data_IF_013871353356
#
_entry.id   IF_013871353356
#
_cell.length_a   1.000
_cell.length_b   1.000
_cell.length_c   1.000
_cell.angle_alpha   90.00
_cell.angle_beta   90.00
_cell.angle_gamma   90.00
#
_symmetry.space_group_name_H-M   'P 1'
#
loop_
_entity.id
_entity.type
_entity.pdbx_description
1 polymer ?
#
# COMPACT_ATOMS: atom_id res chain seq x y z
N UNK A 1 1.47 25.74 38.65
CA UNK A 1 2.81 24.96 37.93
C UNK A 1 2.07 24.57 36.13
N UNK A 2 3.20 24.68 35.35
CA UNK A 2 2.79 24.02 33.92
C UNK A 2 2.69 22.62 34.04
N UNK A 3 2.01 21.62 33.43
CA UNK A 3 1.78 20.61 33.58
C UNK A 3 2.98 20.02 32.61
N UNK A 4 4.19 19.28 32.43
CA UNK A 4 4.84 18.73 31.51
C UNK A 4 4.13 17.43 30.40
N UNK A 5 3.93 18.26 29.22
CA UNK A 5 3.03 17.20 27.98
C UNK A 5 3.92 16.47 27.32
N UNK A 6 5.14 16.83 27.14
CA UNK A 6 6.05 15.91 26.65
C UNK A 6 7.61 16.24 26.40
N UNK A 7 8.70 15.74 26.18
CA UNK A 7 9.71 15.80 25.58
C UNK A 7 10.05 15.92 24.64
N UNK A 8 11.23 16.85 23.70
CA UNK A 8 11.72 17.46 22.42
C UNK A 8 13.20 16.80 22.88
N UNK A 9 13.12 16.14 22.40
CA UNK A 9 14.92 15.82 22.41
C UNK A 9 15.43 15.91 20.93
N UNK A 10 16.98 16.81 20.57
CA UNK A 10 17.91 17.00 19.06
C UNK A 10 18.53 16.12 19.73
N UNK A 11 19.09 14.94 18.68
CA UNK A 11 20.78 14.57 18.97
C UNK A 11 21.15 14.61 17.27
N UNK A 12 22.48 14.38 17.67
CA UNK A 12 23.75 14.38 16.36
C UNK A 12 24.08 13.31 16.82
N UNK A 13 24.11 12.19 16.19
CA UNK A 13 24.76 10.92 16.02
C UNK A 13 25.68 10.38 15.01
N UNK A 14 26.89 9.95 14.97
CA UNK A 14 27.74 9.48 14.63
C UNK A 14 26.97 8.13 13.67
N UNK A 15 27.24 8.62 12.36
CA UNK A 15 26.63 7.40 11.28
C UNK A 15 25.22 8.00 11.14
N UNK A 16 24.29 8.52 12.31
CA UNK A 16 22.87 8.40 12.11
C UNK A 16 22.26 9.47 11.79
N UNK A 17 23.07 10.41 11.84
CA UNK A 17 22.74 11.99 11.49
C UNK A 17 21.81 12.63 12.37
N UNK A 18 21.29 13.21 12.32
CA UNK A 18 20.05 14.50 12.85
C UNK A 18 19.07 13.59 13.44
N UNK A 19 18.60 13.29 14.76
CA UNK A 19 17.17 12.83 15.10
C UNK A 19 16.42 13.79 15.76
N UNK A 20 15.28 14.04 15.87
CA UNK A 20 14.14 14.76 16.75
C UNK A 20 13.39 13.74 17.16
N UNK A 21 13.10 13.46 18.42
CA UNK A 21 12.38 12.72 19.33
C UNK A 21 11.28 13.30 20.31
N UNK A 22 10.24 13.21 20.01
CA UNK A 22 8.84 13.73 20.79
C UNK A 22 8.44 12.36 21.35
N UNK A 23 8.57 12.58 22.52
CA UNK A 23 7.92 11.56 24.00
C UNK A 23 7.51 12.04 24.54
N UNK A 24 6.10 11.41 24.75
CA UNK A 24 5.07 11.41 25.89
C UNK A 24 5.49 11.22 27.34
N UNK A 25 4.97 12.21 28.18
CA UNK A 25 4.95 11.84 29.14
C UNK A 25 4.17 10.94 30.11
N UNK A 26 2.92 10.77 29.80
CA UNK A 26 2.08 10.16 30.22
C UNK A 26 1.91 8.63 29.64
N UNK A 27 2.46 8.57 28.25
CA UNK A 27 2.21 6.73 27.17
C UNK A 27 3.24 6.72 26.67
N UNK A 28 3.07 5.58 25.78
CA UNK A 28 4.46 5.32 25.22
C UNK A 28 4.39 5.28 23.64
N UNK A 29 3.69 6.44 23.35
CA UNK A 29 3.63 6.87 22.06
C UNK A 29 4.98 8.04 21.97
N UNK A 30 5.42 7.76 20.90
CA UNK A 30 6.34 8.73 20.33
C UNK A 30 6.70 8.65 18.96
N UNK A 31 7.23 10.22 18.54
CA UNK A 31 7.38 10.03 17.53
C UNK A 31 9.04 10.55 17.07
N UNK A 32 9.06 10.04 15.83
CA UNK A 32 11.21 10.27 15.45
C UNK A 32 11.10 10.90 14.06
N UNK A 33 12.15 11.88 13.94
CA UNK A 33 12.52 12.20 12.60
C UNK A 33 13.76 11.89 12.46
N UNK A 34 14.55 11.62 11.55
CA UNK A 34 15.94 11.03 11.24
C UNK A 34 16.21 11.68 9.69
N UNK A 35 17.61 12.54 9.92
CA UNK A 35 18.30 12.69 8.77
C UNK A 35 19.27 12.85 8.70
N UNK A 36 19.38 11.10 8.17
CA UNK A 36 20.97 10.99 7.36
C UNK A 36 21.33 11.49 6.47
N UNK A 37 22.66 10.99 6.13
CA UNK A 37 23.47 11.55 4.92
C UNK A 37 22.76 10.81 3.96
N UNK A 38 22.03 9.59 3.43
CA UNK A 38 21.10 8.46 2.77
C UNK A 38 19.98 8.59 2.99
N UNK A 39 18.90 9.04 3.99
CA UNK A 39 17.58 8.93 3.88
C UNK A 39 17.30 9.97 4.89
N UNK A 40 15.47 10.31 5.17
CA UNK A 40 14.91 10.76 5.70
C UNK A 40 13.84 9.40 6.07
N UNK A 41 13.81 9.39 7.85
CA UNK A 41 12.84 8.55 8.45
C UNK A 41 12.24 9.27 9.20
N UNK A 42 10.71 9.23 8.86
CA UNK A 42 9.91 9.19 10.22
C UNK A 42 9.17 7.87 10.77
N UNK A 43 8.81 8.09 12.12
CA UNK A 43 8.48 7.55 12.46
C UNK A 43 7.54 7.62 13.65
N UNK A 44 6.37 7.11 13.53
CA UNK A 44 5.21 6.99 14.57
C UNK A 44 4.65 5.96 15.42
N UNK A 45 5.03 5.85 16.81
CA UNK A 45 4.45 4.97 17.76
C UNK A 45 3.01 5.13 18.36
N UNK A 46 2.37 4.31 18.63
CA UNK A 46 1.34 4.09 19.52
C UNK A 46 1.16 2.86 20.22
N UNK A 47 1.71 2.88 21.12
CA UNK A 47 1.66 1.71 22.19
C UNK A 47 2.75 0.83 21.70
N UNK A 48 2.43 -0.46 21.19
CA UNK A 48 3.32 -1.14 20.27
C UNK A 48 3.03 -1.37 18.41
N UNK A 49 2.37 -0.35 18.25
CA UNK A 49 1.98 -0.01 16.97
C UNK A 49 2.77 1.05 16.13
N UNK A 50 3.25 0.68 15.03
CA UNK A 50 4.55 1.86 14.66
C UNK A 50 4.25 2.08 12.88
N UNK A 51 4.44 2.93 12.58
CA UNK A 51 4.22 3.25 11.15
C UNK A 51 6.24 4.08 10.74
N UNK A 52 6.23 3.67 9.82
CA UNK A 52 7.67 4.33 9.34
C UNK A 52 7.29 4.68 8.12
N UNK A 53 8.28 5.64 7.43
CA UNK A 53 8.01 5.93 6.16
C UNK A 53 9.70 6.53 6.14
N UNK A 54 10.61 6.27 5.06
CA UNK A 54 11.62 5.48 4.56
C UNK A 54 12.07 6.36 3.17
N UNK A 55 12.82 7.75 3.25
CA UNK A 55 12.79 8.60 1.69
C UNK A 55 13.99 7.89 1.72
N UNK A 56 15.01 7.50 0.78
CA UNK A 56 16.26 7.67 0.19
C UNK A 56 15.94 8.22 -1.12
N UNK A 57 17.44 8.30 -2.11
CA UNK A 57 17.74 9.08 -3.23
C UNK A 57 16.48 8.58 -4.52
N UNK A 58 15.88 6.90 -3.85
CA UNK A 58 15.40 6.17 -5.23
C UNK A 58 14.63 5.17 -4.84
N UNK A 59 14.18 5.38 -3.62
CA UNK A 59 13.17 5.13 -3.27
C UNK A 59 12.18 5.76 -2.01
N UNK A 60 11.04 5.54 -1.86
CA UNK A 60 10.20 5.81 -0.55
C UNK A 60 9.34 4.54 -0.28
N UNK A 61 9.45 4.22 0.85
CA UNK A 61 8.42 2.91 1.20
C UNK A 61 7.52 3.27 2.73
N UNK A 62 6.40 2.92 2.85
CA UNK A 62 5.76 3.32 4.21
C UNK A 62 5.57 2.26 4.56
N UNK A 63 6.08 1.31 5.78
CA UNK A 63 5.90 0.46 6.38
C UNK A 63 4.77 -0.07 7.87
N UNK A 64 3.41 -0.33 8.04
CA UNK A 64 2.75 0.03 8.81
C UNK A 64 2.80 -1.27 9.74
N UNK A 65 2.65 -1.41 11.03
CA UNK A 65 2.75 -2.19 12.17
C UNK A 65 3.84 -3.56 11.39
N UNK A 66 5.18 -3.17 11.57
CA UNK A 66 6.33 -4.47 11.15
C UNK A 66 5.76 -4.92 10.04
N UNK A 67 5.47 -4.22 8.76
CA UNK A 67 5.65 -4.46 7.36
C UNK A 67 4.19 -5.39 7.26
N UNK A 68 3.35 -5.31 8.22
CA UNK A 68 1.79 -6.15 8.51
C UNK A 68 1.07 -5.22 6.52
N UNK A 69 1.21 -4.16 6.64
CA UNK A 69 1.15 -3.34 5.32
C UNK A 69 2.12 -2.49 4.48
N UNK A 70 2.60 -2.95 3.51
CA UNK A 70 3.64 -1.94 3.31
C UNK A 70 3.31 -1.18 1.66
N UNK A 71 3.52 0.03 1.87
CA UNK A 71 3.83 0.87 0.24
C UNK A 71 5.08 0.84 -0.24
N UNK A 72 6.12 0.48 -1.18
CA UNK A 72 6.76 0.83 -1.48
C UNK A 72 7.03 1.36 -3.26
N UNK A 73 7.76 2.15 -2.99
CA UNK A 73 8.48 2.76 -4.53
C UNK A 73 9.94 2.70 -4.63
N UNK A 74 10.23 2.65 -6.12
CA UNK A 74 11.19 3.16 -6.85
C UNK A 74 11.24 3.39 -7.90
N UNK A 75 12.67 3.36 -8.49
CA UNK A 75 12.75 4.20 -10.17
C UNK A 75 12.03 3.25 -11.37
N UNK A 76 11.33 2.04 -10.75
CA UNK A 76 10.52 1.30 -11.88
C UNK A 76 9.57 0.50 -11.41
N UNK A 77 9.23 0.62 -10.22
CA UNK A 77 8.15 -0.62 -9.35
C UNK A 77 7.61 0.41 -8.00
N UNK A 78 6.36 0.66 -8.40
CA UNK A 78 5.34 0.76 -7.70
C UNK A 78 4.84 -0.20 -6.36
N UNK A 79 4.77 -0.94 -5.45
CA UNK A 79 4.40 -2.17 -4.75
C UNK A 79 3.57 -1.97 -3.79
N UNK A 80 2.06 -2.76 -3.86
CA UNK A 80 0.89 -2.60 -2.45
C UNK A 80 1.43 -4.16 -1.98
N UNK A 81 1.53 -3.71 -0.59
CA UNK A 81 1.50 -5.79 -0.04
C UNK A 81 0.74 -5.32 1.32
N UNK A 82 -0.54 -6.12 1.57
CA UNK A 82 -1.13 -5.72 2.77
C UNK A 82 -2.35 -7.19 2.67
N UNK A 83 -2.94 -7.09 3.73
CA UNK A 83 -3.75 -8.22 4.31
C UNK A 83 -5.23 -8.09 3.88
N UNK A 84 -5.75 -6.80 3.59
CA UNK A 84 -6.91 -6.71 3.16
C UNK A 84 -6.76 -5.09 2.07
N UNK A 85 -6.93 -5.05 0.82
CA UNK A 85 -7.33 -3.97 -0.13
C UNK A 85 -8.52 -3.88 -0.58
N UNK A 86 -8.95 -2.59 -0.48
CA UNK A 86 -10.45 -2.03 -1.26
C UNK A 86 -10.20 -0.88 -1.83
N UNK A 87 -10.63 -0.85 -3.12
CA UNK A 87 -10.21 0.31 -3.88
C UNK A 87 -11.79 0.50 -4.03
N UNK A 88 -12.36 2.05 -4.08
CA UNK A 88 -13.50 2.50 -3.93
C UNK A 88 -13.23 4.04 -4.46
N UNK A 89 -14.00 4.28 -6.23
CA UNK A 89 -14.25 5.37 -6.33
C UNK A 89 -15.55 5.56 -6.78
N UNK A 90 -15.95 7.21 -6.62
CA UNK A 90 -17.08 8.19 -6.72
C UNK A 90 -17.13 8.19 -8.60
N UNK A 91 -15.97 8.48 -9.47
CA UNK A 91 -15.70 8.44 -10.30
C UNK A 91 -15.49 7.66 -11.46
N UNK A 92 -14.46 7.40 -12.17
CA UNK A 92 -13.52 5.84 -12.45
C UNK A 92 -12.72 5.85 -12.33
N UNK A 93 -12.51 3.90 -12.13
CA UNK A 93 -10.76 3.82 -12.36
C UNK A 93 -10.61 3.12 -13.63
N UNK A 94 -9.56 3.70 -13.88
CA UNK A 94 -8.86 3.10 -15.28
C UNK A 94 -7.67 2.42 -14.80
N UNK A 95 -7.52 1.60 -16.34
CA UNK A 95 -6.35 0.44 -15.57
C UNK A 95 -5.38 0.50 -16.88
N UNK A 96 -4.02 1.01 -17.56
CA UNK A 96 -3.71 0.65 -18.92
C UNK A 96 -2.43 0.12 -18.96
N UNK A 97 -1.56 -1.11 -19.55
CA UNK A 97 -0.70 -1.01 -19.41
C UNK A 97 -0.19 -1.75 -21.11
N UNK A 98 0.76 -1.31 -22.06
CA UNK A 98 1.39 -2.19 -23.06
C UNK A 98 2.14 -2.92 -22.86
N UNK A 99 2.35 -3.95 -22.03
CA UNK A 99 2.84 -4.96 -21.31
C UNK A 99 1.82 -5.74 -21.44
N UNK A 100 1.98 -6.63 -20.52
CA UNK A 100 1.61 -8.14 -20.06
C UNK A 100 0.69 -6.86 -18.23
N UNK A 101 -0.56 -7.77 -18.18
CA UNK A 101 -1.30 -7.23 -17.16
C UNK A 101 -1.74 -8.73 -16.63
N UNK A 102 -1.34 -9.30 -15.43
CA UNK A 102 -2.37 -10.65 -14.77
C UNK A 102 -2.85 -10.04 -13.59
N UNK A 103 -3.78 -11.06 -12.86
CA UNK A 103 -4.37 -10.77 -12.12
C UNK A 103 -4.99 -12.07 -11.68
N UNK A 104 -4.14 -12.22 -10.12
CA UNK A 104 -4.52 -14.13 -9.67
C UNK A 104 -5.36 -13.65 -8.57
N UNK A 105 -6.41 -14.48 -8.09
CA UNK A 105 -7.07 -14.67 -6.94
C UNK A 105 -6.78 -16.04 -6.63
N UNK A 106 -6.35 -16.12 -4.92
CA UNK A 106 -6.19 -17.93 -4.51
C UNK A 106 -7.45 -18.51 -4.32
N UNK A 107 -8.55 -17.60 -4.21
CA UNK A 107 -9.66 -18.26 -4.32
C UNK A 107 -11.49 -17.63 -5.11
N UNK A 108 -11.79 -16.80 -5.16
CA UNK A 108 -12.98 -16.40 -5.56
C UNK A 108 -12.57 -15.42 -6.46
N UNK A 109 -12.73 -15.20 -8.10
CA UNK A 109 -12.20 -13.95 -8.68
C UNK A 109 -13.56 -13.60 -8.80
N UNK A 110 -14.31 -12.63 -8.63
CA UNK A 110 -15.77 -12.05 -9.11
C UNK A 110 -15.69 -10.71 -9.12
N UNK A 111 -16.15 -10.16 -11.08
CA UNK A 111 -16.57 -9.48 -11.67
C UNK A 111 -17.78 -9.30 -12.24
N UNK A 112 -18.42 -7.98 -11.34
CA UNK A 112 -19.91 -7.37 -11.86
C UNK A 112 -20.00 -6.11 -12.23
N UNK A 113 -20.42 -5.95 -13.53
CA UNK A 113 -21.00 -4.61 -14.19
C UNK A 113 -22.28 -4.30 -13.70
N UNK A 114 -23.40 -3.57 -13.63
CA UNK A 114 -24.87 -3.25 -13.45
C UNK A 114 -25.36 -3.28 -15.00
N UNK A 115 -24.36 -2.55 -16.02
CA UNK A 115 -24.85 -2.12 -17.39
C UNK A 115 -23.52 -3.25 -18.03
N UNK A 116 -22.68 -3.02 -18.72
CA UNK A 116 -22.35 -4.34 -19.16
C UNK A 116 -20.89 -4.46 -18.50
N UNK A 117 -20.17 -5.38 -19.06
CA UNK A 117 -18.93 -6.19 -18.67
C UNK A 117 -18.33 -6.82 -20.25
N UNK A 118 -17.06 -5.94 -20.70
CA UNK A 118 -16.77 -6.06 -22.35
C UNK A 118 -15.41 -6.49 -21.84
N UNK A 119 -15.05 -7.58 -22.88
CA UNK A 119 -13.78 -8.35 -22.84
C UNK A 119 -13.30 -8.46 -24.04
N UNK A 120 -12.43 -7.87 -24.79
CA UNK A 120 -11.71 -7.93 -26.17
C UNK A 120 -10.34 -8.25 -25.91
N UNK A 121 -10.33 -9.20 -26.96
CA UNK A 121 -8.83 -9.82 -27.48
C UNK A 121 -8.28 -10.06 -28.57
N UNK A 122 -7.62 -10.47 -29.13
CA UNK A 122 -7.39 -11.41 -30.28
C UNK A 122 -7.98 -12.62 -29.96
N UNK A 123 -7.73 -12.90 -29.11
CA UNK A 123 -8.13 -14.55 -28.54
C UNK A 123 -8.48 -14.12 -26.92
N UNK A 124 -9.53 -14.90 -26.79
CA UNK A 124 -10.27 -14.52 -25.23
C UNK A 124 -10.28 -16.41 -24.88
N UNK A 125 -9.75 -16.72 -23.84
CA UNK A 125 -10.30 -18.48 -23.42
C UNK A 125 -10.72 -18.30 -21.93
N UNK A 126 -11.99 -18.96 -22.00
CA UNK A 126 -12.42 -18.90 -20.77
C UNK A 126 -12.63 -20.54 -20.40
N UNK A 127 -11.82 -21.22 -18.76
CA UNK A 127 -11.83 -22.65 -18.93
C UNK A 127 -12.17 -22.80 -17.33
N UNK A 128 -12.98 -23.29 -17.60
CA UNK A 128 -13.81 -24.18 -16.28
C UNK A 128 -13.34 -25.44 -15.46
N UNK A 129 -12.28 -25.49 -14.44
CA UNK A 129 -12.23 -27.26 -14.72
C UNK A 129 -13.53 -28.24 -14.72
N UNK A 130 -14.36 -28.19 -13.61
CA UNK A 130 -15.13 -28.93 -13.33
C UNK A 130 -16.68 -27.93 -14.90
N UNK A 131 -16.71 -26.82 -15.00
CA UNK A 131 -18.37 -26.29 -15.31
C UNK A 131 -17.83 -25.42 -15.63
N UNK A 132 -18.08 -24.53 -16.85
CA UNK A 132 -18.44 -23.22 -17.13
C UNK A 132 -19.98 -23.06 -17.43
N UNK A 133 -20.47 -21.75 -17.03
CA UNK A 133 -21.47 -21.48 -16.76
C UNK A 133 -21.88 -20.14 -17.28
N UNK A 134 -23.06 -19.99 -18.58
CA UNK A 134 -22.88 -18.88 -19.17
C UNK A 134 -24.71 -18.95 -19.65
N UNK A 135 -25.11 -17.80 -19.18
CA UNK A 135 -26.59 -17.24 -18.97
C UNK A 135 -26.84 -15.93 -19.24
N UNK A 136 -27.97 -15.91 -20.22
CA UNK A 136 -28.21 -14.47 -20.99
C UNK A 136 -29.59 -14.46 -21.45
N UNK A 137 -30.28 -13.42 -21.50
CA UNK A 137 -31.47 -13.63 -22.43
C UNK A 137 -31.14 -14.47 -24.02
N UNK A 138 -29.81 -13.75 -24.25
CA UNK A 138 -29.86 -14.10 -25.93
C UNK A 138 -28.19 -14.42 -25.73
N UNK A 139 -27.63 -15.80 -25.98
CA UNK A 139 -26.24 -16.13 -26.64
C UNK A 139 -25.97 -16.38 -28.11
N UNK A 140 -25.25 -15.40 -28.34
CA UNK A 140 -24.49 -15.49 -29.85
C UNK A 140 -23.07 -15.59 -29.95
N UNK A 141 -23.38 -16.75 -30.11
CA UNK A 141 -21.62 -17.49 -30.74
C UNK A 141 -21.68 -17.07 -32.27
N UNK A 142 -20.77 -16.89 -32.58
CA UNK A 142 -20.06 -17.01 -33.68
C UNK A 142 -19.46 -18.05 -34.38
#
# INVERSE_FOLDING_TARGET
MSTLICTIELSKDEGEGITVHVKNKDSSDEHQIQLSNTSITLISKNGSSTTQTTQTADSLSIDVDGKKSVLSMNKETIEMSCTNFSLKASGSVSVESTSETSIKAGSNFKAQANAQVNVTGNMTTLEGQSITNIKGALIKQG
#
